data_IF_780338522550
#
_entry.id   IF_780338522550
#
_cell.length_a   1.000
_cell.length_b   1.000
_cell.length_c   1.000
_cell.angle_alpha   90.00
_cell.angle_beta   90.00
_cell.angle_gamma   90.00
#
_symmetry.space_group_name_H-M   'P 1'
#
loop_
_entity.id
_entity.type
_entity.pdbx_description
1 polymer ?
#
# COMPACT_ATOMS: atom_id res chain seq x y z
N UNK A 1 -33.79 -0.65 -29.15
CA UNK A 1 -32.73 0.65 -29.18
C UNK A 1 -32.09 0.45 -27.52
N UNK A 2 -31.53 0.06 -27.21
CA UNK A 2 -31.30 0.76 -25.75
C UNK A 2 -29.60 -0.35 -25.76
N UNK A 3 -29.21 1.56 -25.91
CA UNK A 3 -27.46 1.13 -25.69
C UNK A 3 -27.37 0.93 -24.37
N UNK A 4 -27.16 -0.01 -23.53
CA UNK A 4 -26.52 -0.60 -22.60
C UNK A 4 -24.96 -0.17 -22.78
N UNK A 5 -24.59 1.14 -22.66
CA UNK A 5 -22.79 1.11 -22.43
C UNK A 5 -22.66 0.09 -21.56
N UNK A 6 -21.73 -0.48 -21.32
CA UNK A 6 -21.30 -1.31 -20.60
C UNK A 6 -20.43 -0.82 -19.97
N UNK A 7 -20.44 0.19 -18.51
CA UNK A 7 -19.39 0.73 -18.07
C UNK A 7 -18.26 -0.16 -18.21
N UNK A 8 -16.50 0.45 -18.97
CA UNK A 8 -15.51 -0.22 -19.16
C UNK A 8 -14.81 -0.10 -17.69
N UNK A 9 -14.73 -1.22 -17.07
CA UNK A 9 -14.26 -1.36 -16.30
C UNK A 9 -12.96 -0.74 -15.84
N UNK A 10 -12.49 0.71 -14.81
CA UNK A 10 -11.74 1.51 -15.01
C UNK A 10 -10.59 0.27 -14.48
N UNK A 11 -8.96 -0.04 -15.24
CA UNK A 11 -8.03 -0.82 -14.51
C UNK A 11 -7.67 -0.56 -13.00
N UNK A 12 -7.55 -1.33 -12.48
CA UNK A 12 -7.26 -1.38 -10.95
C UNK A 12 -6.15 -0.47 -10.79
N UNK A 13 -5.15 -0.31 -11.44
CA UNK A 13 -4.40 0.87 -10.92
C UNK A 13 -4.84 2.52 -11.48
N UNK A 14 -6.31 2.93 -11.83
CA UNK A 14 -6.12 4.19 -11.50
C UNK A 14 -7.27 4.20 -10.18
N UNK A 15 -8.06 2.76 -9.98
CA UNK A 15 -8.93 3.12 -9.11
C UNK A 15 -8.13 3.43 -7.55
N UNK A 16 -9.24 4.90 -7.22
CA UNK A 16 -8.74 5.76 -5.89
C UNK A 16 -8.41 4.92 -4.80
N UNK A 17 -7.28 5.03 -4.07
CA UNK A 17 -7.13 4.40 -2.81
C UNK A 17 -8.03 5.18 -1.87
N UNK A 18 -8.30 3.94 -0.86
CA UNK A 18 -9.49 3.95 -0.25
C UNK A 18 -10.94 4.42 -0.59
N UNK A 19 -11.14 4.68 -2.23
CA UNK A 19 -12.79 4.05 -2.29
C UNK A 19 -13.14 3.04 -2.07
N UNK A 20 -14.72 2.89 -2.09
CA UNK A 20 -15.46 1.57 -1.82
C UNK A 20 -14.84 0.60 -2.99
N UNK A 21 -14.51 1.29 -4.22
CA UNK A 21 -14.06 -0.64 -5.53
C UNK A 21 -12.61 -0.60 -4.70
N UNK A 22 -11.64 0.22 -4.51
CA UNK A 22 -10.43 -0.08 -3.66
C UNK A 22 -10.79 -0.94 -2.20
N UNK A 23 -12.05 -0.81 -1.81
CA UNK A 23 -11.80 -2.00 -0.61
C UNK A 23 -12.28 -3.13 -1.44
N UNK A 24 -13.36 -3.32 -1.89
CA UNK A 24 -13.45 -4.55 -2.92
C UNK A 24 -12.63 -5.13 -3.57
N UNK A 25 -11.92 -4.65 -4.63
CA UNK A 25 -10.87 -5.34 -4.44
C UNK A 25 -9.76 -6.23 -3.76
N UNK A 26 -10.04 -5.78 -2.95
CA UNK A 26 -8.59 -5.94 -1.52
C UNK A 26 -9.53 -7.00 -0.48
N UNK A 27 -10.91 -7.41 -0.99
CA UNK A 27 -11.17 -8.24 -0.20
C UNK A 27 -11.60 -9.15 -1.22
N UNK A 28 -11.16 -9.69 -2.71
CA UNK A 28 -11.22 -10.56 -3.43
C UNK A 28 -10.09 -10.88 -3.06
N UNK A 29 -8.87 -10.50 -2.31
CA UNK A 29 -7.41 -11.20 -2.12
C UNK A 29 -7.56 -11.82 -0.10
N UNK A 30 -6.62 -12.76 -0.39
CA UNK A 30 -5.93 -13.01 1.14
C UNK A 30 -5.21 -11.96 1.54
N UNK A 31 -4.20 -11.90 0.84
CA UNK A 31 -2.80 -11.18 0.88
C UNK A 31 -2.84 -9.86 0.25
N UNK A 32 -2.36 -8.61 1.17
CA UNK A 32 -2.16 -7.50 0.94
C UNK A 32 -0.49 -6.84 1.04
N UNK A 33 -0.41 -6.17 -0.04
CA UNK A 33 1.17 -5.70 0.49
C UNK A 33 1.47 -5.68 1.83
N UNK A 34 0.67 -4.96 2.36
CA UNK A 34 1.07 -4.49 4.23
C UNK A 34 0.90 -5.79 5.39
N UNK A 35 0.19 -6.96 4.46
CA UNK A 35 0.23 -7.92 5.19
C UNK A 35 1.01 -8.96 4.91
N UNK A 36 1.98 -8.67 3.35
CA UNK A 36 2.78 -9.89 3.00
C UNK A 36 3.58 -10.44 3.91
N UNK A 37 4.29 -9.73 4.64
CA UNK A 37 5.55 -10.43 5.43
C UNK A 37 5.10 -11.17 5.99
N UNK A 38 3.93 -11.00 7.10
CA UNK A 38 3.31 -11.94 7.79
C UNK A 38 2.82 -13.40 7.08
N UNK A 39 1.78 -13.05 5.81
CA UNK A 39 2.17 -14.24 4.78
C UNK A 39 2.76 -15.03 4.36
N UNK A 40 4.46 -14.87 4.26
CA UNK A 40 5.12 -15.53 3.59
C UNK A 40 6.20 -16.28 4.60
N UNK A 41 5.67 -15.89 6.38
CA UNK A 41 6.25 -16.70 7.46
C UNK A 41 7.34 -15.78 7.86
N UNK A 42 7.50 -14.76 7.92
CA UNK A 42 8.72 -13.64 8.28
C UNK A 42 8.07 -13.46 9.81
N UNK A 43 7.40 -13.47 10.64
CA UNK A 43 6.98 -13.01 11.53
C UNK A 43 6.69 -14.90 12.52
N UNK A 44 6.65 -14.09 13.72
CA UNK A 44 6.50 -15.17 14.66
C UNK A 44 5.60 -15.98 14.44
N UNK A 45 5.33 -17.61 14.87
CA UNK A 45 4.69 -18.99 14.72
C UNK A 45 3.33 -18.33 14.84
N UNK A 46 3.28 -17.50 16.41
CA UNK A 46 1.86 -17.21 16.80
C UNK A 46 0.75 -16.56 15.40
N UNK A 47 1.55 -15.24 15.15
CA UNK A 47 1.29 -14.65 14.05
C UNK A 47 0.61 -15.33 12.62
N UNK A 48 1.47 -16.33 12.27
CA UNK A 48 1.42 -17.49 11.12
C UNK A 48 0.49 -18.09 11.23
N UNK A 49 0.09 -18.07 12.52
CA UNK A 49 -1.12 -19.55 13.47
C UNK A 49 -2.67 -18.93 12.68
N UNK A 50 -2.55 -17.56 13.68
CA UNK A 50 -3.44 -16.26 13.71
C UNK A 50 -3.74 -15.83 12.24
N UNK A 51 -2.70 -15.34 10.93
CA UNK A 51 -2.76 -15.56 9.69
C UNK A 51 -3.54 -16.50 9.15
N UNK A 52 -3.34 -17.78 9.05
CA UNK A 52 -3.77 -19.04 8.30
C UNK A 52 -5.65 -19.26 8.86
N UNK A 53 -5.38 -19.00 9.85
CA UNK A 53 -6.81 -19.23 10.49
C UNK A 53 -7.37 -18.09 10.14
N UNK A 54 -7.44 -16.89 9.95
CA UNK A 54 -8.11 -15.46 9.90
C UNK A 54 -8.64 -15.61 8.28
N UNK A 55 -7.67 -15.91 7.60
CA UNK A 55 -7.63 -15.56 5.99
C UNK A 55 -7.37 -17.04 5.20
N UNK A 56 -7.31 -17.94 5.69
CA UNK A 56 -7.55 -19.43 4.80
C UNK A 56 -8.21 -20.71 5.52
N UNK A 57 -8.73 -20.33 6.60
CA UNK A 57 -9.68 -21.24 7.45
C UNK A 57 -11.27 -20.22 7.35
N UNK A 58 -11.32 -19.10 6.63
CA UNK A 58 -12.47 -18.14 6.81
C UNK A 58 -13.22 -18.00 8.32
N UNK A 59 -11.95 -18.34 9.53
CA UNK A 59 -12.61 -17.89 10.46
C UNK A 59 -12.96 -16.63 11.16
N UNK A 60 -14.31 -16.35 11.61
CA UNK A 60 -14.52 -14.23 11.88
C UNK A 60 -13.68 -13.89 12.65
N UNK A 61 -13.23 -12.95 12.19
CA UNK A 61 -12.17 -11.68 12.84
C UNK A 61 -13.03 -11.15 13.68
N UNK A 62 -12.88 -11.65 14.67
CA UNK A 62 -13.79 -11.22 16.14
C UNK A 62 -12.71 -10.36 16.80
N UNK A 63 -11.66 -10.03 16.21
CA UNK A 63 -10.61 -8.96 16.98
C UNK A 63 -11.06 -7.62 16.42
N UNK A 64 -11.82 -6.58 17.40
CA UNK A 64 -12.38 -5.27 16.92
C UNK A 64 -10.71 -4.51 16.84
N UNK A 65 -11.28 -3.86 15.78
CA UNK A 65 -9.91 -3.05 15.42
C UNK A 65 -9.64 -1.86 16.61
N UNK A 66 -8.57 -1.70 17.37
CA UNK A 66 -8.35 -1.07 18.36
C UNK A 66 -8.44 0.55 18.30
N UNK A 67 -9.23 1.26 19.45
CA UNK A 67 -8.97 2.69 19.14
C UNK A 67 -7.75 3.20 18.51
N UNK A 68 -7.12 3.04 19.13
CA UNK A 68 -5.68 3.10 18.80
C UNK A 68 -5.24 3.17 17.79
N UNK A 69 -5.76 1.99 16.64
CA UNK A 69 -5.17 1.46 15.30
C UNK A 69 -6.28 2.78 14.52
N UNK A 70 -7.77 2.78 14.84
CA UNK A 70 -8.47 3.54 14.28
C UNK A 70 -7.81 5.10 13.94
N UNK A 71 -7.26 5.89 15.30
CA UNK A 71 -6.54 6.87 15.16
C UNK A 71 -5.52 6.99 14.60
N UNK A 72 -4.53 5.96 14.72
CA UNK A 72 -3.06 6.16 13.53
C UNK A 72 -3.21 5.67 12.03
N UNK A 73 -4.49 5.23 11.70
CA UNK A 73 -5.54 5.41 10.02
C UNK A 73 -5.70 6.29 10.04
N UNK A 74 -6.35 7.02 10.92
CA UNK A 74 -6.79 8.18 10.29
C UNK A 74 -6.15 9.23 10.62
N UNK A 75 -5.37 9.74 11.19
CA UNK A 75 -4.07 10.44 11.74
C UNK A 75 -3.00 9.96 10.02
N UNK A 76 -2.82 9.14 9.84
CA UNK A 76 -1.99 8.83 8.32
C UNK A 76 -3.15 9.22 7.14
N UNK A 77 -4.20 9.16 7.06
CA UNK A 77 -4.83 9.56 6.15
C UNK A 77 -5.13 10.96 5.94
N UNK A 78 -5.32 11.38 7.27
CA UNK A 78 -5.12 13.14 6.95
C UNK A 78 -4.14 13.78 7.19
N UNK A 79 -2.92 13.08 7.07
CA UNK A 79 -1.61 13.58 6.83
C UNK A 79 -0.75 13.25 5.83
N UNK A 80 -1.17 12.29 4.93
CA UNK A 80 -0.70 11.83 3.68
C UNK A 80 -0.70 12.97 3.01
N UNK A 81 -1.21 13.94 2.51
CA UNK A 81 -1.34 14.68 1.59
C UNK A 81 -0.01 15.72 1.86
N UNK A 82 0.45 16.10 3.14
CA UNK A 82 1.60 16.95 3.45
C UNK A 82 2.85 16.08 3.55
N UNK A 83 2.66 14.85 3.43
CA UNK A 83 4.23 13.89 3.28
C UNK A 83 3.94 13.84 1.56
N UNK A 84 3.26 14.01 0.82
CA UNK A 84 3.39 14.07 -0.86
C UNK A 84 3.79 15.81 -0.70
N UNK A 85 3.28 16.47 -0.37
CA UNK A 85 3.72 17.91 -0.75
C UNK A 85 5.06 18.20 -0.17
N UNK A 86 5.52 17.29 1.00
CA UNK A 86 6.74 17.48 1.26
C UNK A 86 7.69 16.82 0.08
N UNK A 87 7.44 15.68 -0.18
CA UNK A 87 8.12 14.96 -1.43
C UNK A 87 8.51 15.77 -2.40
N UNK A 88 7.42 16.03 -3.38
CA UNK A 88 7.34 17.00 -4.35
C UNK A 88 8.19 18.74 -4.03
N UNK A 89 7.48 19.31 -3.31
CA UNK A 89 8.78 20.35 -2.49
C UNK A 89 9.31 20.77 -2.17
N UNK A 90 10.32 19.37 -1.90
CA UNK A 90 11.15 19.11 -0.77
C UNK A 90 12.60 18.47 -1.61
N UNK A 91 11.93 16.53 -1.38
CA UNK A 91 12.75 15.99 -2.19
C UNK A 91 13.21 16.18 -3.36
N UNK A 92 12.09 16.15 -4.32
CA UNK A 92 11.99 15.83 -5.62
C UNK A 92 12.81 16.92 -6.78
N UNK A 93 12.64 18.49 -6.22
CA UNK A 93 13.48 19.15 -6.91
C UNK A 93 14.95 18.98 -6.62
N UNK A 94 15.37 18.28 -6.23
CA UNK A 94 16.90 18.07 -5.59
C UNK A 94 17.32 16.40 -6.26
N UNK A 95 16.55 15.70 -5.89
CA UNK A 95 17.07 14.04 -6.11
C UNK A 95 16.30 13.30 -7.48
N UNK A 96 15.13 14.08 -7.97
CA UNK A 96 14.24 14.06 -9.03
C UNK A 96 14.24 14.93 -9.65
N UNK A 97 14.52 16.14 -10.32
CA UNK A 97 13.94 17.18 -10.82
C UNK A 97 13.14 17.34 -12.00
N UNK A 98 13.25 16.13 -13.06
CA UNK A 98 12.49 16.23 -14.06
C UNK A 98 11.40 14.89 -13.88
N UNK A 99 11.20 14.47 -12.40
CA UNK A 99 10.00 13.26 -12.38
C UNK A 99 8.79 14.23 -12.27
N UNK A 100 7.66 13.65 -12.28
CA UNK A 100 6.23 13.73 -11.95
C UNK A 100 5.83 12.98 -10.56
N UNK A 101 5.21 13.56 -9.84
CA UNK A 101 4.75 12.39 -9.03
C UNK A 101 2.98 12.15 -9.71
N UNK A 102 2.70 10.77 -9.47
CA UNK A 102 1.30 10.39 -9.39
C UNK A 102 1.15 9.06 -8.16
N UNK A 103 -0.80 10.13 -7.85
CA UNK A 103 -1.10 8.73 -7.35
C UNK A 103 -1.67 7.40 -8.14
N UNK A 104 -1.31 6.19 -7.60
CA UNK A 104 -1.46 4.73 -8.36
C UNK A 104 -2.02 4.20 -7.20
N UNK A 105 -3.13 3.40 -8.20
CA UNK A 105 -4.52 2.45 -7.97
C UNK A 105 -3.67 1.74 -7.14
N UNK A 106 -4.64 0.23 -7.35
CA UNK A 106 -4.74 -1.16 -7.03
C UNK A 106 -3.95 -1.99 -7.93
N UNK A 107 -2.44 -2.62 -7.84
CA UNK A 107 -2.14 -3.72 -8.78
C UNK A 107 -2.51 -4.69 -8.33
N UNK A 108 -3.60 -5.79 -9.14
CA UNK A 108 -3.27 -7.38 -8.74
C UNK A 108 -2.36 -8.40 -9.34
N UNK A 109 -1.70 -9.15 -8.54
CA UNK A 109 -0.77 -10.03 -8.87
C UNK A 109 -1.90 -11.22 -8.83
N UNK A 110 -1.18 -11.52 -10.09
CA UNK A 110 -2.27 -12.92 -10.20
C UNK A 110 -1.54 -14.12 -10.29
N UNK A 111 -2.42 -15.59 -10.22
CA UNK A 111 -1.70 -16.79 -10.42
C UNK A 111 -1.61 -17.34 -12.05
N UNK A 112 -0.79 -18.40 -12.21
CA UNK A 112 -0.90 -18.49 -14.05
C UNK A 112 -2.29 -18.85 -14.34
N UNK A 113 -3.26 -19.20 -13.94
CA UNK A 113 -4.62 -19.39 -14.11
C UNK A 113 -5.33 -17.70 -14.31
N UNK A 114 -4.36 -16.49 -14.33
CA UNK A 114 -5.63 -15.01 -13.98
C UNK A 114 -5.97 -15.01 -12.92
N UNK A 115 -6.40 -15.99 -11.74
CA UNK A 115 -6.89 -15.48 -10.31
C UNK A 115 -6.09 -14.48 -9.82
N UNK A 116 -6.87 -13.55 -9.12
CA UNK A 116 -6.34 -12.62 -8.25
C UNK A 116 -5.67 -13.34 -7.33
N UNK A 117 -4.28 -13.55 -6.60
CA UNK A 117 -3.69 -14.06 -5.33
C UNK A 117 -3.37 -12.90 -4.28
N UNK A 118 -3.02 -11.80 -4.84
CA UNK A 118 -2.76 -10.46 -3.89
C UNK A 118 -3.01 -9.31 -4.62
N UNK A 119 -3.14 -8.22 -3.81
CA UNK A 119 -3.31 -6.97 -3.80
C UNK A 119 -2.47 -5.85 -3.26
N UNK A 120 -1.53 -5.05 -4.60
CA UNK A 120 -0.43 -4.04 -3.92
C UNK A 120 -1.03 -2.64 -4.42
N UNK A 121 -1.17 -2.01 -3.35
CA UNK A 121 -1.27 -0.20 -3.65
C UNK A 121 -0.32 0.50 -2.69
N UNK A 122 0.67 0.93 -4.32
CA UNK A 122 1.85 2.17 -3.97
C UNK A 122 1.07 3.07 -3.34
N UNK A 123 1.60 4.33 -2.47
CA UNK A 123 1.06 5.38 -2.05
C UNK A 123 1.06 6.65 -3.21
N UNK A 124 2.43 5.94 -4.06
CA UNK A 124 2.71 6.93 -5.09
C UNK A 124 3.72 6.15 -6.09
N UNK A 125 3.88 6.95 -7.28
CA UNK A 125 4.91 6.89 -8.08
C UNK A 125 5.65 7.81 -8.77
N UNK A 126 7.19 8.15 -8.69
CA UNK A 126 7.61 9.42 -9.31
C UNK A 126 7.58 8.52 -11.06
N UNK A 127 7.30 9.44 -11.88
CA UNK A 127 8.22 9.19 -13.55
C UNK A 127 8.46 10.07 -14.37
N UNK A 128 9.75 9.36 -15.04
CA UNK A 128 10.26 10.27 -15.76
C UNK A 128 11.02 9.33 -17.21
N UNK A 129 10.64 10.11 -18.64
CA UNK A 129 10.98 8.87 -19.74
C UNK A 129 11.04 7.36 -19.45
N UNK A 130 10.11 6.71 -18.86
CA UNK A 130 9.87 5.21 -18.74
C UNK A 130 10.72 4.87 -17.66
N UNK A 131 11.20 5.85 -16.72
CA UNK A 131 11.55 5.14 -15.61
C UNK A 131 10.46 5.83 -14.50
N UNK A 132 10.62 4.55 -13.40
CA UNK A 132 9.86 5.16 -12.60
C UNK A 132 10.61 4.56 -10.88
N UNK A 133 9.87 5.70 -9.94
CA UNK A 133 10.20 5.25 -8.89
C UNK A 133 9.03 5.11 -8.04
N UNK A 134 8.80 3.77 -6.91
CA UNK A 134 7.63 3.57 -6.10
C UNK A 134 8.20 4.60 -4.79
N UNK A 135 6.67 5.17 -4.56
CA UNK A 135 6.49 5.74 -3.06
C UNK A 135 5.74 5.10 -1.92
N UNK A 136 6.48 5.06 -0.96
CA UNK A 136 5.68 4.30 0.12
C UNK A 136 5.76 5.56 1.52
N UNK A 137 4.11 5.50 1.84
CA UNK A 137 4.32 7.14 2.97
C UNK A 137 4.09 6.35 4.48
N UNK A 138 4.43 6.67 4.88
CA UNK A 138 3.95 6.51 6.18
C UNK A 138 3.75 8.05 7.28
N UNK A 139 2.36 8.24 7.92
CA UNK A 139 3.00 9.26 8.53
C UNK A 139 2.33 8.82 10.30
N UNK A 140 3.40 8.44 11.01
CA UNK A 140 3.33 7.88 12.17
C UNK A 140 2.57 8.54 12.93
N UNK A 141 1.70 8.23 14.13
CA UNK A 141 1.11 9.45 14.78
C UNK A 141 1.99 9.53 16.68
N UNK A 142 2.60 10.33 16.59
CA UNK A 142 3.06 10.63 18.08
C UNK A 142 2.48 9.90 19.31
N UNK A 143 1.59 10.17 19.64
CA UNK A 143 0.92 9.50 20.63
C UNK A 143 1.35 7.92 20.80
N UNK A 144 1.78 7.53 19.62
CA UNK A 144 2.01 5.60 19.94
C UNK A 144 3.29 5.23 19.76
N UNK A 145 3.76 6.22 19.45
CA UNK A 145 5.57 5.99 19.04
C UNK A 145 6.48 6.49 19.70
N UNK A 146 5.99 7.44 20.17
CA UNK A 146 7.01 8.30 21.25
C UNK A 146 7.78 9.85 20.37
N UNK A 147 8.35 10.41 21.34
CA UNK A 147 9.16 11.81 20.38
C UNK A 147 10.46 10.50 20.06
N UNK A 148 10.05 10.13 18.91
CA UNK A 148 11.47 9.45 18.15
C UNK A 148 11.17 10.66 17.28
N UNK A 149 11.99 11.65 16.94
CA UNK A 149 11.97 12.27 15.68
C UNK A 149 12.19 11.69 14.31
N UNK A 150 12.67 10.79 14.27
CA UNK A 150 13.27 9.99 13.01
C UNK A 150 13.28 8.73 12.93
N UNK A 151 12.23 8.31 11.98
CA UNK A 151 12.46 6.49 11.99
C UNK A 151 13.48 6.67 10.50
N UNK A 152 15.16 5.96 10.97
CA UNK A 152 16.25 6.30 9.92
C UNK A 152 15.74 5.39 8.97
N UNK A 153 14.89 3.96 9.28
CA UNK A 153 15.06 2.90 8.27
C UNK A 153 13.50 2.10 8.59
N UNK A 154 12.62 1.65 7.12
CA UNK A 154 11.53 0.80 7.38
C UNK A 154 11.82 -0.04 8.43
N UNK A 155 10.67 -0.58 9.26
CA UNK A 155 10.78 -2.03 9.94
C UNK A 155 10.94 -2.94 8.80
N UNK A 156 10.79 -4.42 9.11
CA UNK A 156 11.13 -5.57 8.03
C UNK A 156 9.87 -5.56 7.75
N UNK A 157 8.61 -5.57 8.54
CA UNK A 157 7.40 -5.86 7.49
C UNK A 157 7.18 -4.88 6.47
N UNK A 158 7.96 -3.58 6.57
CA UNK A 158 7.68 -2.25 5.35
C UNK A 158 8.98 -2.62 4.44
N UNK A 159 9.75 -3.23 4.80
CA UNK A 159 10.63 -3.66 3.38
C UNK A 159 10.15 -4.61 2.71
N UNK A 160 9.37 -5.70 3.43
CA UNK A 160 8.50 -6.68 2.19
C UNK A 160 7.26 -6.18 1.15
N UNK A 161 7.03 -4.67 2.17
CA UNK A 161 5.45 -3.86 1.37
C UNK A 161 6.66 -3.10 0.59
N UNK A 162 7.32 -2.50 0.60
CA UNK A 162 8.19 -1.59 -0.39
C UNK A 162 8.79 -2.52 -1.41
N UNK A 163 9.37 -3.95 -1.61
CA UNK A 163 10.03 -4.32 -2.55
C UNK A 163 8.87 -5.20 -3.61
N UNK A 164 7.42 -5.29 -3.23
CA UNK A 164 6.19 -5.76 -3.67
C UNK A 164 5.82 -4.40 -4.43
N UNK A 165 5.69 -3.43 -3.99
CA UNK A 165 5.49 -2.12 -4.58
C UNK A 165 6.53 -1.43 -5.80
N UNK A 166 7.79 -2.35 -5.56
CA UNK A 166 8.64 -1.89 -6.42
C UNK A 166 8.88 -2.74 -7.29
N UNK A 167 8.22 -4.13 -7.53
CA UNK A 167 7.81 -4.88 -8.00
C UNK A 167 6.90 -5.24 -8.88
N UNK A 168 5.39 -4.51 -8.92
CA UNK A 168 4.09 -4.45 -9.53
C UNK A 168 4.45 -3.06 -10.14
N UNK A 169 5.24 -2.31 -9.98
CA UNK A 169 5.37 -0.90 -10.86
C UNK A 169 6.58 -1.28 -11.71
N UNK A 170 6.98 -2.06 -11.13
CA UNK A 170 8.45 -2.09 -12.25
C UNK A 170 9.75 -1.18 -12.10
N UNK A 171 9.53 -0.53 -10.87
CA UNK A 171 10.57 0.63 -10.74
C UNK A 171 11.73 0.17 -10.30
N UNK A 172 12.41 1.15 -10.62
CA UNK A 172 14.28 0.85 -10.38
C UNK A 172 14.49 1.69 -8.99
N UNK A 173 13.64 2.32 -8.35
CA UNK A 173 13.86 2.55 -6.67
C UNK A 173 12.49 2.86 -6.15
N UNK A 174 13.09 2.93 -4.86
CA UNK A 174 11.78 3.11 -4.13
C UNK A 174 12.42 3.94 -2.94
N UNK A 175 11.03 4.87 -2.80
CA UNK A 175 11.17 6.27 -1.73
C UNK A 175 10.50 5.59 -0.55
N UNK A 176 11.03 5.26 0.77
CA UNK A 176 9.79 5.17 1.50
C UNK A 176 10.45 6.33 2.46
N UNK A 177 9.08 7.03 2.49
CA UNK A 177 8.96 8.15 3.80
C UNK A 177 8.02 7.85 5.22
N UNK A 178 8.62 8.42 6.14
CA UNK A 178 8.16 7.91 8.07
C UNK A 178 8.45 9.29 8.37
#
# INVERSE_FOLDING_TARGET
MQNKLEKEELPSEYIKQRSPEWFTLRDLVKVTGSVAHDSIGLNTLKVQKDFFELKLCAKPNTKEVSEASKLAMNHGSTNEINAIATIVGKIMPVFYPNFTFYEVGAHNIRDKHGTPVMVISPDGALRCNGKIVSVEIKCPCSEFFGNTPVFYKPKERQIIQCLLETHVLRAEEHIYSS
#
